data_IF_435970022608
#
_entry.id   IF_435970022608
#
_cell.length_a   1.000
_cell.length_b   1.000
_cell.length_c   1.000
_cell.angle_alpha   90.00
_cell.angle_beta   90.00
_cell.angle_gamma   90.00
#
_symmetry.space_group_name_H-M   'P 1'
#
loop_
_entity.id
_entity.type
_entity.pdbx_description
1 polymer ?
#
# COMPACT_ATOMS: atom_id res chain seq x y z
N UNK A 1 28.19 18.89 -1.83
CA UNK A 1 27.32 18.11 -2.14
C UNK A 1 26.72 17.47 -0.80
N UNK A 2 25.21 17.80 -1.20
CA UNK A 2 24.12 17.10 -0.21
C UNK A 2 23.87 16.13 -0.55
N UNK A 3 23.98 15.14 0.44
CA UNK A 3 22.90 13.76 0.81
C UNK A 3 21.68 14.79 0.86
N UNK A 4 20.74 14.19 -0.46
CA UNK A 4 19.04 14.54 0.08
C UNK A 4 18.76 13.31 1.10
N UNK A 5 18.03 13.82 2.15
CA UNK A 5 18.14 13.06 3.19
C UNK A 5 16.56 12.60 2.87
N UNK A 6 16.14 11.34 2.15
CA UNK A 6 14.97 10.62 2.11
C UNK A 6 14.68 10.01 3.51
N UNK A 7 15.48 10.56 4.51
CA UNK A 7 14.56 10.72 5.83
C UNK A 7 13.92 11.43 6.09
N UNK A 8 13.63 12.77 5.45
CA UNK A 8 13.07 13.79 6.07
C UNK A 8 11.69 13.82 5.77
N UNK A 9 11.09 12.96 6.67
CA UNK A 9 9.46 13.24 7.20
C UNK A 9 9.85 14.44 7.74
N UNK A 10 9.29 15.38 7.61
CA UNK A 10 8.90 16.49 8.69
C UNK A 10 8.91 15.83 9.78
N UNK A 11 9.71 16.12 11.16
CA UNK A 11 9.31 14.99 12.17
C UNK A 11 7.61 16.35 12.53
N UNK A 12 6.67 14.99 12.59
CA UNK A 12 5.47 15.05 13.69
C UNK A 12 6.49 14.38 14.92
N UNK A 13 7.08 15.24 15.50
CA UNK A 13 8.23 14.56 16.62
C UNK A 13 7.87 13.27 17.44
N UNK A 14 9.08 12.70 16.80
CA UNK A 14 9.50 11.42 17.30
C UNK A 14 10.51 11.77 18.81
N UNK A 15 9.86 11.88 19.43
CA UNK A 15 10.45 11.99 21.11
C UNK A 15 10.21 10.21 21.37
N UNK A 16 11.36 9.66 20.42
CA UNK A 16 11.49 8.50 21.20
C UNK A 16 13.16 8.47 22.07
N UNK A 17 12.93 9.09 22.97
CA UNK A 17 13.39 9.17 24.81
C UNK A 17 11.98 9.81 25.14
N UNK A 18 11.02 8.63 25.75
CA UNK A 18 9.97 8.74 26.67
C UNK A 18 9.90 7.23 27.10
N UNK A 19 10.37 6.64 27.64
CA UNK A 19 9.74 5.27 28.37
C UNK A 19 8.71 4.39 27.44
N UNK A 20 9.33 3.13 27.12
CA UNK A 20 8.19 2.18 26.11
C UNK A 20 7.55 1.88 27.43
N UNK A 21 6.12 2.70 27.37
CA UNK A 21 5.10 1.94 28.04
C UNK A 21 4.51 0.81 26.71
N UNK A 22 4.29 -0.21 27.18
CA UNK A 22 3.94 -1.43 26.30
C UNK A 22 2.50 -1.12 25.52
N UNK A 23 2.37 -0.41 24.41
CA UNK A 23 1.15 -0.20 24.09
C UNK A 23 1.45 -1.07 22.40
N UNK A 24 1.38 -2.25 22.52
CA UNK A 24 1.67 -3.48 21.46
C UNK A 24 0.97 -3.16 20.47
N UNK A 25 2.05 -2.77 19.20
CA UNK A 25 1.66 -2.97 17.64
C UNK A 25 0.92 -4.57 17.52
N UNK A 26 -0.58 -3.85 17.00
CA UNK A 26 -1.45 -5.05 16.82
C UNK A 26 -1.56 -5.71 15.21
N UNK A 27 -1.83 -7.26 15.21
CA UNK A 27 -1.70 -7.94 13.99
C UNK A 27 -3.00 -7.88 13.42
N UNK A 28 -2.93 -7.03 12.33
CA UNK A 28 -4.42 -6.55 11.38
C UNK A 28 -4.40 -7.91 10.91
N UNK A 29 -5.24 -8.92 11.13
CA UNK A 29 -6.11 -10.12 10.26
C UNK A 29 -7.07 -10.27 10.29
N UNK A 30 -7.64 -11.15 9.57
CA UNK A 30 -9.23 -11.15 8.58
C UNK A 30 -9.01 -12.82 8.45
N UNK A 31 -9.70 -13.56 9.00
CA UNK A 31 -9.96 -14.74 9.53
C UNK A 31 -11.41 -15.34 8.72
N UNK A 32 -10.90 -16.44 7.68
CA UNK A 32 -12.24 -16.85 7.57
C UNK A 32 -13.27 -17.12 8.03
N UNK A 33 -14.66 -16.79 7.53
CA UNK A 33 -16.17 -16.72 8.18
C UNK A 33 -16.68 -18.25 8.28
N UNK A 34 -15.98 -19.36 8.13
CA UNK A 34 -15.81 -20.81 8.75
C UNK A 34 -15.31 -20.84 10.38
N UNK A 35 -14.54 -19.81 10.90
CA UNK A 35 -14.07 -20.06 12.53
C UNK A 35 -15.16 -19.28 13.63
N UNK A 36 -14.83 -19.89 14.45
CA UNK A 36 -15.78 -19.67 15.53
C UNK A 36 -15.05 -18.16 16.04
N UNK A 37 -16.07 -17.01 16.38
CA UNK A 37 -15.96 -15.85 16.30
C UNK A 37 -15.01 -14.70 15.33
N UNK A 38 -15.12 -15.54 13.72
CA UNK A 38 -14.76 -14.92 12.63
C UNK A 38 -14.70 -13.23 13.13
N UNK A 39 -16.57 -13.54 12.85
CA UNK A 39 -17.14 -11.93 12.84
C UNK A 39 -16.61 -10.77 13.67
N UNK A 40 -16.53 -11.26 14.93
CA UNK A 40 -15.96 -10.10 15.73
C UNK A 40 -14.14 -9.75 15.84
N UNK A 41 -13.04 -11.25 15.90
CA UNK A 41 -11.95 -10.72 14.99
C UNK A 41 -11.92 -10.41 14.06
N UNK A 42 -12.89 -10.01 12.85
CA UNK A 42 -12.51 -9.76 11.59
C UNK A 42 -13.39 -8.36 12.09
N UNK A 43 -14.16 -7.76 12.53
CA UNK A 43 -14.35 -6.72 13.04
C UNK A 43 -13.20 -5.78 13.70
N UNK A 44 -13.01 -6.64 15.12
CA UNK A 44 -11.61 -5.58 15.76
C UNK A 44 -10.45 -5.22 14.22
N UNK A 45 -10.32 -6.10 13.73
CA UNK A 45 -8.98 -5.76 12.21
C UNK A 45 -9.62 -5.02 11.25
N UNK A 46 -11.12 -4.57 11.21
CA UNK A 46 -11.55 -3.49 10.96
C UNK A 46 -11.33 -2.23 11.12
N UNK A 47 -11.54 -2.23 12.89
CA UNK A 47 -11.29 -0.86 13.55
C UNK A 47 -9.88 -0.92 14.10
N UNK A 48 -9.16 -1.94 13.78
CA UNK A 48 -7.58 -1.49 13.90
C UNK A 48 -6.97 -0.88 12.62
N UNK A 49 -7.62 -1.54 11.33
CA UNK A 49 -7.30 -1.03 9.83
C UNK A 49 -7.81 0.48 10.01
N UNK A 50 -8.69 0.82 10.48
CA UNK A 50 -9.27 2.18 10.44
C UNK A 50 -8.47 3.41 11.01
N UNK A 51 -8.05 2.73 12.16
CA UNK A 51 -6.80 3.63 13.52
C UNK A 51 -6.08 3.78 12.57
N UNK A 52 -5.02 2.76 11.89
CA UNK A 52 -4.17 2.87 10.78
C UNK A 52 -4.48 3.84 9.48
N UNK A 53 -5.51 3.99 9.07
CA UNK A 53 -5.61 4.38 7.98
C UNK A 53 -5.46 5.90 8.38
N UNK A 54 -6.48 6.35 9.11
CA UNK A 54 -6.97 7.76 9.46
C UNK A 54 -6.34 8.21 10.56
N UNK A 55 -5.00 7.75 11.58
CA UNK A 55 -4.78 7.98 12.71
C UNK A 55 -2.81 7.66 12.47
N UNK A 56 -2.52 7.68 13.36
CA UNK A 56 -1.27 7.03 13.59
C UNK A 56 -0.78 5.52 14.19
N UNK A 57 -1.77 4.70 14.02
CA UNK A 57 -1.60 3.53 14.67
C UNK A 57 -0.58 2.58 13.39
N UNK A 58 0.50 2.37 14.32
CA UNK A 58 1.76 1.63 13.29
C UNK A 58 1.56 0.01 12.94
N UNK A 59 1.79 -0.76 12.58
CA UNK A 59 1.23 -2.01 11.73
C UNK A 59 2.75 -3.03 11.77
N UNK A 60 2.23 -4.30 12.37
CA UNK A 60 3.14 -5.41 12.67
C UNK A 60 3.23 -6.09 11.62
N UNK A 61 3.94 -6.60 10.53
CA UNK A 61 4.18 -7.64 9.92
C UNK A 61 4.10 -9.40 10.27
N UNK A 62 2.98 -9.91 10.56
CA UNK A 62 2.50 -11.09 10.48
C UNK A 62 3.21 -11.96 9.90
N UNK A 63 3.87 -11.78 8.86
CA UNK A 63 4.56 -12.84 8.51
C UNK A 63 5.71 -12.53 8.54
N UNK A 64 6.39 -13.84 9.08
CA UNK A 64 7.83 -13.86 9.78
C UNK A 64 8.88 -14.31 8.40
N UNK A 65 9.84 -13.96 8.11
CA UNK A 65 10.72 -13.75 7.13
C UNK A 65 12.17 -14.09 8.10
N UNK A 66 12.56 -14.82 7.47
CA UNK A 66 13.92 -15.77 8.46
C UNK A 66 14.65 -15.13 7.25
N UNK A 67 16.14 -14.98 7.99
CA UNK A 67 17.52 -14.92 7.10
C UNK A 67 17.92 -16.42 7.22
N UNK A 68 17.73 -17.28 5.91
CA UNK A 68 18.35 -18.23 6.06
C UNK A 68 20.09 -18.06 6.60
N UNK A 69 20.66 -18.56 7.68
CA UNK A 69 21.53 -18.76 7.48
C UNK A 69 22.31 -20.07 7.21
N UNK A 70 23.61 -19.97 6.17
CA UNK A 70 24.38 -20.50 6.71
C UNK A 70 25.79 -20.95 8.03
N UNK A 71 24.77 -20.58 8.86
CA UNK A 71 24.88 -20.54 10.41
C UNK A 71 24.12 -21.24 11.38
N UNK A 72 24.76 -21.71 12.57
CA UNK A 72 24.24 -22.52 13.46
C UNK A 72 23.19 -21.34 14.86
N UNK A 73 22.88 -20.22 14.69
CA UNK A 73 22.72 -19.52 14.93
C UNK A 73 20.69 -19.73 14.87
N UNK A 74 20.03 -19.35 15.77
CA UNK A 74 18.63 -19.13 16.03
C UNK A 74 18.10 -17.78 14.88
N UNK A 75 17.46 -18.35 13.94
CA UNK A 75 16.75 -17.71 13.12
C UNK A 75 16.21 -16.36 13.97
N UNK A 76 16.75 -15.24 13.47
CA UNK A 76 16.53 -13.84 13.81
C UNK A 76 15.11 -13.86 12.61
N UNK A 77 13.78 -12.50 13.12
CA UNK A 77 13.36 -12.15 12.39
C UNK A 77 13.74 -10.86 11.45
N UNK A 78 13.37 -10.89 10.68
CA UNK A 78 13.96 -9.49 9.48
C UNK A 78 13.37 -8.32 10.09
N UNK A 79 13.95 -7.41 10.28
CA UNK A 79 13.83 -6.02 10.25
C UNK A 79 13.44 -5.45 9.21
N UNK A 80 12.32 -4.44 8.65
CA UNK A 80 12.22 -4.35 7.38
C UNK A 80 13.44 -3.14 7.50
N UNK A 81 13.98 -3.59 5.91
CA UNK A 81 14.98 -2.42 5.65
C UNK A 81 14.42 -0.95 4.54
N UNK A 82 14.38 -0.14 4.59
CA UNK A 82 14.51 0.93 3.65
C UNK A 82 15.05 0.39 2.36
N UNK A 83 13.59 0.76 1.26
CA UNK A 83 14.43 0.85 -0.41
C UNK A 83 15.20 1.65 -0.34
N UNK A 84 16.54 1.16 -0.70
CA UNK A 84 18.17 2.35 -1.10
C UNK A 84 17.66 2.78 -2.24
N UNK A 85 17.39 4.43 -2.63
CA UNK A 85 17.25 4.59 -3.80
C UNK A 85 17.98 6.40 -3.66
N UNK A 86 19.21 6.03 -4.61
CA UNK A 86 20.10 7.32 -4.84
C UNK A 86 19.13 8.26 -6.35
N UNK A 87 18.48 9.19 -5.80
CA UNK A 87 17.41 10.23 -6.81
C UNK A 87 18.40 10.06 -8.07
N UNK A 88 19.50 11.03 -7.85
CA UNK A 88 20.69 11.11 -8.98
C UNK A 88 20.56 10.31 -9.68
N UNK A 89 21.03 8.71 -9.27
CA UNK A 89 21.05 7.66 -10.05
C UNK A 89 20.12 6.76 -10.96
N UNK A 90 19.38 6.99 -10.45
CA UNK A 90 17.51 6.84 -10.52
C UNK A 90 17.04 7.59 -11.50
N UNK A 91 17.52 9.06 -11.90
CA UNK A 91 16.70 9.93 -12.62
C UNK A 91 17.78 9.40 -13.40
N UNK A 92 19.10 8.83 -13.54
CA UNK A 92 20.05 8.71 -14.72
C UNK A 92 19.64 7.25 -15.43
N UNK A 93 19.19 6.25 -14.71
CA UNK A 93 18.50 5.10 -15.21
C UNK A 93 17.26 5.33 -15.83
N UNK A 94 16.55 6.21 -15.57
CA UNK A 94 15.41 6.54 -16.10
C UNK A 94 15.46 7.02 -17.31
N UNK A 95 16.34 7.56 -17.45
CA UNK A 95 16.41 9.02 -18.81
C UNK A 95 17.44 7.88 -19.84
N UNK A 96 17.85 6.98 -19.57
CA UNK A 96 18.22 6.27 -20.11
C UNK A 96 17.60 4.44 -20.47
N UNK A 97 16.74 4.31 -19.85
CA UNK A 97 15.95 3.54 -20.45
C UNK A 97 14.27 4.06 -20.34
N UNK A 98 14.13 5.11 -21.07
CA UNK A 98 12.32 5.44 -21.14
C UNK A 98 11.89 4.76 -21.77
N UNK A 99 10.73 4.36 -21.72
CA UNK A 99 9.80 3.16 -22.38
C UNK A 99 9.30 3.90 -23.71
N UNK A 100 9.67 2.80 -24.39
CA UNK A 100 9.22 2.46 -25.78
C UNK A 100 7.80 3.16 -26.18
N UNK A 101 6.99 2.42 -25.43
CA UNK A 101 5.40 2.94 -25.74
C UNK A 101 4.98 2.95 -24.48
N UNK A 102 4.73 4.76 -24.03
CA UNK A 102 4.16 5.05 -22.56
C UNK A 102 2.76 5.06 -22.93
N UNK A 103 1.88 4.49 -22.05
CA UNK A 103 0.95 4.21 -21.49
C UNK A 103 0.26 5.70 -20.94
N UNK A 104 -0.60 5.90 -21.48
CA UNK A 104 -1.84 7.01 -20.58
C UNK A 104 -2.34 6.65 -19.45
N UNK A 105 -1.42 5.90 -18.19
CA UNK A 105 -2.27 5.27 -17.64
C UNK A 105 -1.13 5.14 -16.04
N UNK A 106 -1.18 5.74 -14.88
CA UNK A 106 -0.84 5.46 -13.50
C UNK A 106 0.01 3.65 -13.38
N UNK A 107 -0.92 2.82 -13.77
CA UNK A 107 -0.20 1.71 -14.02
C UNK A 107 0.84 1.39 -14.64
N UNK A 108 0.90 2.22 -15.81
CA UNK A 108 1.63 2.00 -16.85
C UNK A 108 3.23 2.64 -16.69
N UNK A 109 2.79 3.78 -16.27
CA UNK A 109 3.77 4.75 -15.15
C UNK A 109 4.68 3.84 -14.33
N UNK A 110 4.43 3.77 -13.66
CA UNK A 110 4.33 2.28 -12.20
C UNK A 110 5.31 1.04 -12.92
N UNK A 111 4.65 0.25 -13.90
CA UNK A 111 5.07 -0.46 -14.72
C UNK A 111 6.44 -0.44 -15.39
N UNK A 112 6.70 1.04 -15.44
CA UNK A 112 7.94 1.84 -16.05
C UNK A 112 9.03 1.95 -14.99
N UNK A 113 8.71 2.18 -13.51
CA UNK A 113 9.19 2.79 -12.59
C UNK A 113 10.02 1.50 -11.77
N UNK A 114 8.62 0.13 -11.90
CA UNK A 114 9.33 -0.82 -11.45
C UNK A 114 10.55 -1.37 -12.46
N UNK A 115 10.49 -1.52 -13.70
CA UNK A 115 11.29 -1.79 -14.99
C UNK A 115 12.77 -1.32 -14.39
N UNK A 116 13.07 -0.16 -13.73
CA UNK A 116 14.12 0.06 -13.35
C UNK A 116 15.13 -0.26 -12.30
N UNK A 117 14.23 -1.16 -11.70
CA UNK A 117 14.71 -1.53 -10.36
C UNK A 117 14.53 -3.52 -10.08
N UNK A 118 13.34 -3.48 -10.52
CA UNK A 118 13.26 -5.30 -10.62
C UNK A 118 14.07 -6.32 -10.26
N UNK A 119 15.00 -6.25 -11.29
CA UNK A 119 15.66 -6.97 -11.38
C UNK A 119 16.60 -6.81 -10.01
N UNK A 120 17.08 -6.04 -9.40
CA UNK A 120 17.31 -6.33 -8.07
C UNK A 120 16.61 -6.84 -6.93
N UNK A 121 15.25 -6.91 -7.46
CA UNK A 121 14.94 -7.11 -5.95
C UNK A 121 13.63 -8.40 -6.47
N UNK A 122 13.06 -8.41 -7.49
CA UNK A 122 12.29 -9.66 -7.75
C UNK A 122 12.21 -10.62 -8.48
N UNK A 123 12.11 -11.88 -8.69
CA UNK A 123 12.31 -13.38 -8.77
C UNK A 123 10.81 -13.18 -9.57
N UNK A 124 10.89 -13.70 -10.88
CA UNK A 124 9.40 -13.95 -11.76
C UNK A 124 8.56 -14.95 -10.96
N UNK A 125 8.83 -15.63 -11.17
CA UNK A 125 7.95 -16.36 -10.21
C UNK A 125 7.31 -16.02 -9.19
N UNK A 126 7.61 -15.12 -8.32
CA UNK A 126 7.11 -14.45 -7.04
C UNK A 126 5.85 -13.62 -7.50
N UNK A 127 6.21 -13.22 -8.44
CA UNK A 127 5.26 -12.20 -9.30
C UNK A 127 4.07 -13.45 -9.80
N UNK A 128 4.04 -14.45 -10.64
CA UNK A 128 3.11 -15.18 -11.28
C UNK A 128 2.46 -15.74 -9.93
N UNK A 129 2.97 -16.51 -8.78
CA UNK A 129 2.06 -17.14 -7.37
C UNK A 129 1.62 -15.80 -6.79
N UNK A 130 1.64 -14.66 -7.19
CA UNK A 130 0.71 -13.76 -6.49
C UNK A 130 -0.35 -13.26 -7.31
N UNK A 131 -0.39 -13.68 -8.99
CA UNK A 131 -1.45 -13.83 -9.55
C UNK A 131 -2.64 -15.17 -9.65
N UNK A 132 -2.18 -16.31 -9.18
CA UNK A 132 -2.27 -17.63 -8.91
C UNK A 132 -3.39 -17.30 -7.40
N UNK A 133 -4.38 -17.20 -7.63
CA UNK A 133 -5.00 -16.61 -6.18
C UNK A 133 -6.52 -17.49 -6.77
N UNK A 134 -7.11 -18.21 -5.96
CA UNK A 134 -7.68 -19.28 -5.69
C UNK A 134 -9.28 -17.80 -5.58
N UNK A 135 -10.71 -17.94 -6.34
CA UNK A 135 -11.49 -17.02 -6.24
C UNK A 135 -12.02 -16.68 -5.05
N UNK A 136 -12.32 -17.50 -4.14
CA UNK A 136 -12.43 -17.51 -2.82
C UNK A 136 -11.23 -16.63 -2.09
N UNK A 137 -10.09 -16.61 -2.02
CA UNK A 137 -9.41 -15.90 -1.68
C UNK A 137 -9.09 -14.52 -2.60
N UNK A 138 -9.46 -14.30 -3.58
CA UNK A 138 -9.56 -13.24 -4.31
C UNK A 138 -11.01 -12.45 -3.75
N UNK A 139 -11.72 -13.17 -3.17
CA UNK A 139 -13.22 -12.67 -2.42
C UNK A 139 -12.46 -11.91 -1.59
N UNK A 140 -11.96 -12.65 0.06
CA UNK A 140 -11.56 -12.38 0.99
C UNK A 140 -10.88 -11.35 0.57
N UNK A 141 -10.02 -10.96 0.28
CA UNK A 141 -8.86 -10.22 0.01
C UNK A 141 -9.37 -8.30 -0.28
N UNK A 142 -10.85 -9.07 -1.27
CA UNK A 142 -12.08 -7.35 -1.72
C UNK A 142 -12.30 -7.58 -0.21
N UNK A 143 -12.77 -8.19 0.38
CA UNK A 143 -13.86 -7.77 1.30
C UNK A 143 -12.91 -7.26 2.72
N UNK A 144 -11.41 -7.64 2.69
CA UNK A 144 -10.83 -7.10 3.89
C UNK A 144 -10.28 -5.68 3.50
N UNK A 145 -9.65 -5.72 2.11
CA UNK A 145 -9.12 -4.68 1.45
C UNK A 145 -10.61 -3.13 1.42
N UNK A 146 -11.84 -4.02 1.60
CA UNK A 146 -12.91 -2.85 1.33
C UNK A 146 -13.85 -2.88 2.83
N UNK A 147 -13.24 -2.99 3.70
CA UNK A 147 -13.73 -3.37 4.94
C UNK A 147 -14.41 -1.79 6.02
N UNK A 148 -13.33 -0.77 5.31
CA UNK A 148 -14.20 0.35 6.28
C UNK A 148 -14.77 1.22 5.01
N UNK A 149 -15.95 0.81 4.86
CA UNK A 149 -16.95 1.20 4.28
C UNK A 149 -17.63 2.21 4.37
N UNK A 150 -17.97 3.09 3.79
CA UNK A 150 -19.21 3.97 4.16
C UNK A 150 -20.43 3.35 5.40
N UNK A 151 -20.81 2.38 5.37
CA UNK A 151 -21.60 1.47 6.47
C UNK A 151 -20.68 2.25 8.08
N UNK A 152 -19.96 1.04 7.71
CA UNK A 152 -18.86 0.89 8.94
C UNK A 152 -18.24 2.30 9.37
N UNK A 153 -17.90 3.36 8.33
CA UNK A 153 -17.46 4.80 9.10
C UNK A 153 -18.36 5.36 9.35
N UNK A 154 -19.56 5.35 9.75
CA UNK A 154 -20.91 5.78 9.97
C UNK A 154 -21.04 5.08 11.26
N UNK A 155 -21.06 4.00 11.67
CA UNK A 155 -21.37 3.29 12.73
C UNK A 155 -20.23 3.43 13.98
N UNK A 156 -19.01 4.07 13.56
CA UNK A 156 -18.01 4.65 14.23
C UNK A 156 -18.25 6.00 14.10
N UNK A 157 -19.13 6.73 13.98
CA UNK A 157 -19.16 7.87 13.93
C UNK A 157 -18.47 8.87 13.44
N UNK A 158 -17.73 8.22 12.38
CA UNK A 158 -16.61 9.15 12.22
C UNK A 158 -16.82 9.99 10.88
N UNK A 159 -16.38 11.32 10.73
CA UNK A 159 -17.03 12.11 9.53
C UNK A 159 -16.46 11.62 8.06
N UNK A 160 -15.72 10.48 8.47
CA UNK A 160 -15.24 10.25 6.45
C UNK A 160 -15.95 9.20 5.98
N UNK A 161 -15.84 9.34 4.56
CA UNK A 161 -16.89 8.91 3.67
C UNK A 161 -16.03 8.21 2.44
N UNK A 162 -15.99 6.88 1.95
CA UNK A 162 -15.68 6.25 0.85
C UNK A 162 -16.29 6.89 -0.53
N UNK A 163 -15.54 7.43 -1.26
CA UNK A 163 -16.19 8.33 -1.92
C UNK A 163 -15.63 7.52 -3.43
N UNK A 164 -14.33 6.75 -3.50
CA UNK A 164 -14.11 5.83 -4.61
C UNK A 164 -13.68 4.26 -4.46
N UNK A 165 -14.29 3.40 -4.85
CA UNK A 165 -13.93 2.08 -4.58
C UNK A 165 -13.47 1.41 -5.96
N UNK A 166 -12.28 1.14 -6.30
CA UNK A 166 -11.52 0.91 -7.13
C UNK A 166 -11.18 -1.10 -7.40
N UNK A 167 -12.06 -1.68 -6.33
CA UNK A 167 -11.86 -2.91 -5.93
C UNK A 167 -12.83 -4.11 -6.16
N UNK A 168 -14.39 -2.81 -5.81
CA UNK A 168 -15.52 -3.31 -6.26
C UNK A 168 -15.40 -3.16 -8.01
N UNK A 169 -16.39 -4.06 -8.24
CA UNK A 169 -17.25 -4.11 -9.24
C UNK A 169 -17.87 -2.74 -9.38
N UNK A 170 -17.38 -1.79 -10.16
CA UNK A 170 -18.59 -0.21 -10.11
C UNK A 170 -20.14 -1.03 -10.66
N UNK A 171 -21.09 0.30 -9.98
CA UNK A 171 -22.69 0.45 -10.92
C UNK A 171 -22.20 0.69 -11.84
N UNK A 172 -23.60 0.22 -12.77
CA UNK A 172 -23.09 0.13 -13.93
C UNK A 172 -23.34 1.60 -14.39
N UNK A 173 -22.40 2.18 -15.92
CA UNK A 173 -22.53 3.95 -16.20
C UNK A 173 -21.65 4.43 -15.33
N UNK A 174 -21.07 4.13 -14.11
CA UNK A 174 -19.83 5.06 -13.58
C UNK A 174 -18.25 4.47 -14.18
N UNK A 175 -17.30 5.47 -14.73
CA UNK A 175 -16.37 5.52 -15.36
C UNK A 175 -15.31 4.66 -14.00
N UNK A 176 -14.56 3.47 -14.24
CA UNK A 176 -13.95 3.08 -13.04
C UNK A 176 -12.36 3.80 -12.84
N UNK A 177 -12.52 4.95 -13.30
CA UNK A 177 -11.58 5.47 -13.59
C UNK A 177 -11.67 7.12 -13.62
N UNK A 178 -10.47 7.93 -13.24
CA UNK A 178 -10.39 9.39 -13.20
C UNK A 178 -9.65 9.84 -14.43
N UNK A 179 -9.99 11.28 -15.19
CA UNK A 179 -8.91 11.54 -16.05
C UNK A 179 -7.81 12.53 -15.26
N UNK A 180 -6.72 12.56 -15.88
CA UNK A 180 -6.17 14.25 -15.27
C UNK A 180 -5.71 14.94 -16.33
N UNK A 181 -6.13 15.74 -16.41
CA UNK A 181 -6.31 16.83 -17.50
C UNK A 181 -4.49 17.33 -18.24
N UNK A 182 -3.97 17.87 -17.06
CA UNK A 182 -2.64 18.22 -17.03
C UNK A 182 -1.39 17.34 -16.83
N UNK A 183 -1.84 15.89 -16.64
CA UNK A 183 -0.83 15.09 -16.76
C UNK A 183 -0.90 14.70 -18.01
N UNK A 184 -0.28 14.52 -18.97
CA UNK A 184 -0.30 14.06 -20.60
C UNK A 184 1.04 13.18 -20.96
N UNK A 185 0.57 11.65 -21.35
CA UNK A 185 1.13 10.96 -22.27
C UNK A 185 1.04 10.78 -23.57
N UNK A 186 1.88 11.31 -24.39
CA UNK A 186 1.56 11.46 -25.89
C UNK A 186 0.11 12.36 -26.43
N UNK A 187 0.00 13.62 -25.17
CA UNK A 187 -1.17 14.57 -25.57
C UNK A 187 -2.50 13.62 -25.22
N UNK A 188 -2.09 12.31 -24.59
CA UNK A 188 -3.75 11.80 -23.76
C UNK A 188 -3.78 12.01 -22.21
N UNK A 189 -5.00 12.92 -21.83
CA UNK A 189 -4.79 12.41 -20.53
C UNK A 189 -4.06 11.12 -19.67
N UNK A 190 -3.91 11.35 -18.27
CA UNK A 190 -3.70 10.09 -17.74
C UNK A 190 -4.95 10.02 -16.69
N UNK A 191 -5.15 8.73 -17.05
CA UNK A 191 -5.97 7.55 -16.80
C UNK A 191 -5.35 6.86 -15.43
N UNK A 192 -6.07 7.21 -14.07
CA UNK A 192 -5.90 6.45 -12.83
C UNK A 192 -7.30 5.70 -12.34
N UNK A 193 -6.94 4.52 -11.57
CA UNK A 193 -8.31 4.29 -10.45
C UNK A 193 -7.38 3.86 -9.59
N UNK A 194 -7.54 4.43 -8.20
CA UNK A 194 -7.03 4.46 -6.92
C UNK A 194 -7.61 3.49 -6.39
N UNK A 195 -7.37 2.49 -5.15
CA UNK A 195 -7.77 1.35 -5.22
C UNK A 195 -8.75 1.50 -4.02
N UNK A 196 -8.70 3.11 -2.93
CA UNK A 196 -9.38 3.34 -2.52
C UNK A 196 -9.20 5.23 -2.21
N UNK A 197 -10.41 5.67 -2.35
CA UNK A 197 -10.62 7.17 -2.23
C UNK A 197 -11.81 7.76 -0.66
N UNK A 198 -10.74 7.94 0.14
CA UNK A 198 -11.88 8.60 1.67
C UNK A 198 -11.41 9.97 1.48
N UNK A 199 -12.80 10.87 1.93
CA UNK A 199 -13.03 12.36 2.05
C UNK A 199 -13.45 12.36 3.43
N UNK A 200 -13.01 13.52 3.95
CA UNK A 200 -13.67 13.98 5.20
C UNK A 200 -14.07 15.61 4.80
N UNK A 201 -15.38 15.58 4.70
CA UNK A 201 -15.60 17.43 4.34
C UNK A 201 -15.35 18.35 5.19
N UNK A 202 -15.73 18.05 6.09
CA UNK A 202 -15.78 19.01 7.49
C UNK A 202 -14.16 19.30 7.42
N UNK A 203 -13.11 18.42 7.36
CA UNK A 203 -11.56 18.43 7.87
C UNK A 203 -11.05 19.11 6.29
N UNK A 204 -11.56 19.06 5.28
CA UNK A 204 -11.34 19.32 3.70
C UNK A 204 -9.95 18.19 3.77
N UNK A 205 -10.26 16.66 3.89
CA UNK A 205 -9.13 15.78 4.12
C UNK A 205 -9.51 15.14 3.49
N UNK A 206 -8.17 14.33 2.75
CA UNK A 206 -8.61 13.26 1.73
C UNK A 206 -7.07 12.51 1.57
N UNK A 207 -7.75 10.74 1.75
CA UNK A 207 -6.95 9.73 2.22
C UNK A 207 -6.98 8.95 0.75
N UNK A 208 -6.15 9.06 -0.25
CA UNK A 208 -6.04 8.10 -0.89
C UNK A 208 -5.19 6.70 -0.95
N UNK A 209 -5.54 5.47 -0.88
CA UNK A 209 -4.84 3.99 -0.59
C UNK A 209 -5.03 3.62 -2.12
N UNK A 210 -3.76 2.69 -1.56
CA UNK A 210 -3.17 1.58 -3.20
C UNK A 210 -2.72 0.46 -2.59
N UNK A 211 -2.87 -0.76 -2.62
CA UNK A 211 -3.44 -2.10 -2.27
C UNK A 211 -2.78 -3.44 -2.92
N UNK A 212 -1.25 -3.57 -2.35
CA UNK A 212 -0.58 -4.67 -3.00
C UNK A 212 -0.93 -6.01 -2.16
N UNK A 213 -0.89 -7.10 -2.87
CA UNK A 213 -0.74 -8.28 -2.39
C UNK A 213 0.68 -8.74 -2.47
N UNK A 214 1.87 -9.32 -1.56
CA UNK A 214 2.90 -9.55 -1.89
C UNK A 214 2.92 -10.58 -0.73
N UNK A 215 4.20 -11.38 -0.90
CA UNK A 215 4.92 -12.60 0.13
C UNK A 215 6.42 -12.23 0.19
N UNK A 216 6.73 -11.04 -0.63
CA UNK A 216 8.19 -10.49 -0.75
C UNK A 216 8.42 -10.04 0.98
N UNK A 217 9.50 -9.51 1.30
CA UNK A 217 9.96 -8.69 2.63
C UNK A 217 9.67 -7.38 1.57
N UNK A 218 8.93 -6.84 2.82
CA UNK A 218 8.27 -5.35 2.41
C UNK A 218 9.76 -4.36 2.63
N UNK A 219 9.47 -3.31 2.20
CA UNK A 219 10.63 -2.29 2.17
C UNK A 219 9.96 -1.39 3.31
N UNK A 220 10.43 -0.83 4.26
CA UNK A 220 10.04 0.07 5.24
C UNK A 220 9.49 1.05 5.05
N UNK A 221 9.73 1.61 3.96
CA UNK A 221 9.24 3.25 2.70
C UNK A 221 9.02 2.44 1.32
N UNK A 222 8.18 1.31 1.30
CA UNK A 222 7.77 0.54 0.03
C UNK A 222 8.63 0.69 -1.07
N UNK A 223 7.84 0.14 -1.98
CA UNK A 223 8.70 0.22 -3.23
C UNK A 223 8.26 1.86 -4.26
N UNK A 224 9.70 2.00 -4.96
CA UNK A 224 9.23 3.43 -5.48
C UNK A 224 7.84 3.47 -6.59
N UNK A 225 7.41 2.07 -7.35
CA UNK A 225 6.52 2.09 -8.26
C UNK A 225 5.13 2.04 -7.74
N UNK A 226 4.95 2.12 -5.90
CA UNK A 226 3.60 2.18 -5.45
C UNK A 226 3.46 3.62 -4.96
N UNK A 227 4.13 4.36 -4.70
CA UNK A 227 4.53 6.32 -4.94
C UNK A 227 4.53 6.32 -5.76
N UNK A 228 5.01 6.04 -7.11
CA UNK A 228 4.45 6.65 -8.45
C UNK A 228 2.92 6.38 -8.59
N UNK A 229 2.78 5.41 -8.08
CA UNK A 229 0.91 5.44 -8.35
C UNK A 229 -0.27 6.23 -7.55
N UNK A 230 0.45 6.36 -6.35
CA UNK A 230 -0.05 7.71 -5.67
C UNK A 230 0.26 8.50 -5.58
N UNK A 231 1.58 9.26 -6.43
CA UNK A 231 1.89 10.34 -6.88
C UNK A 231 0.40 10.80 -7.66
N UNK A 232 0.12 9.80 -9.13
CA UNK A 232 -0.39 10.37 -10.19
C UNK A 232 -1.89 10.21 -9.37
N UNK A 233 -2.15 9.28 -8.45
CA UNK A 233 -4.01 9.48 -7.60
C UNK A 233 -3.67 10.80 -6.63
N UNK A 234 -2.68 11.40 -6.03
CA UNK A 234 -3.03 12.84 -5.24
C UNK A 234 -3.27 13.85 -6.65
N UNK A 235 -3.28 14.03 -7.49
CA UNK A 235 -3.16 15.09 -8.76
C UNK A 235 -5.27 14.99 -8.98
N UNK A 236 -5.62 13.81 -8.62
CA UNK A 236 -7.30 13.99 -9.21
C UNK A 236 -7.59 15.40 -8.22
N UNK A 237 -8.84 15.69 -8.95
CA UNK A 237 -9.44 17.00 -8.49
C UNK A 237 -9.76 17.02 -6.75
N UNK A 238 -10.42 15.74 -6.53
CA UNK A 238 -10.78 15.85 -5.09
C UNK A 238 -9.52 15.64 -4.06
N UNK A 239 -8.99 15.50 -4.51
CA UNK A 239 -7.42 15.35 -3.73
C UNK A 239 -6.65 17.01 -3.84
N UNK A 240 -6.52 17.60 -5.24
CA UNK A 240 -5.97 18.93 -5.55
C UNK A 240 -7.04 19.84 -4.64
N UNK A 241 -8.22 19.69 -4.49
CA UNK A 241 -9.16 20.90 -3.70
C UNK A 241 -9.41 20.84 -2.41
N UNK A 242 -8.44 19.75 -2.11
CA UNK A 242 -8.33 19.06 -0.18
C UNK A 242 -6.91 19.97 0.45
N UNK A 243 -7.59 20.56 1.77
CA UNK A 243 -6.37 21.04 2.50
C UNK A 243 -5.35 20.11 2.72
N UNK A 244 -5.92 18.88 3.34
CA UNK A 244 -4.81 17.68 3.43
C UNK A 244 -5.22 16.52 2.68
N UNK A 245 -3.83 16.24 2.30
CA UNK A 245 -4.08 15.33 1.86
C UNK A 245 -2.53 13.99 2.08
N UNK A 246 -3.55 12.88 2.12
CA UNK A 246 -2.24 11.61 2.50
C UNK A 246 -2.55 11.00 1.63
N UNK A 247 -1.72 10.24 1.31
CA UNK A 247 -1.22 8.74 0.16
C UNK A 247 -1.09 7.68 0.98
N UNK A 248 -1.37 6.93 1.22
CA UNK A 248 -0.95 5.07 1.71
C UNK A 248 -1.01 4.34 0.90
N UNK A 249 0.46 3.30 1.01
CA UNK A 249 0.37 1.87 -0.01
C UNK A 249 0.08 0.97 1.24
N UNK A 250 -0.51 0.11 1.13
CA UNK A 250 -1.25 -0.54 2.06
C UNK A 250 -0.51 -2.19 1.56
N UNK A 251 0.29 -2.87 2.08
CA UNK A 251 0.65 -4.36 1.30
C UNK A 251 0.02 -5.20 2.33
N UNK A 252 -0.56 -6.04 1.38
CA UNK A 252 -1.29 -7.37 2.66
C UNK A 252 -0.62 -8.68 1.90
N UNK A 253 -0.62 -9.71 2.63
CA UNK A 253 -0.43 -11.26 2.47
C UNK A 253 -1.45 -11.86 2.66
N UNK A 254 -1.55 -13.05 2.54
CA UNK A 254 -1.56 -14.60 2.83
C UNK A 254 -0.83 -15.48 3.61
N UNK A 255 -1.32 -15.92 5.05
CA UNK A 255 -0.24 -16.85 6.13
C UNK A 255 -1.44 -17.95 6.44
N UNK A 256 -0.75 -19.40 6.37
CA UNK A 256 -1.55 -20.22 7.15
C UNK A 256 -1.57 -20.27 8.61
N UNK A 257 -2.74 -20.07 9.46
CA UNK A 257 -3.33 -20.67 10.99
C UNK A 257 -1.97 -21.93 11.29
N UNK A 258 -1.81 -21.65 12.41
CA UNK A 258 -0.79 -23.21 13.39
C UNK A 258 -2.13 -24.31 12.98
N UNK A 259 -2.09 -25.43 12.65
CA UNK A 259 -2.73 -26.52 12.76
C UNK A 259 -2.70 -26.74 14.47
N UNK A 260 -3.82 -27.14 14.93
CA UNK A 260 -3.99 -27.30 16.32
C UNK A 260 -4.77 -28.66 16.94
N UNK A 261 -4.72 -29.78 18.19
CA UNK A 261 -5.25 -30.82 18.23
C UNK A 261 -4.12 -31.80 17.70
N UNK A 262 -4.71 -33.26 18.48
CA UNK A 262 -3.84 -34.09 18.15
C UNK A 262 -4.10 -35.23 17.36
N UNK A 263 -3.57 -36.62 16.96
CA UNK A 263 -4.12 -36.89 15.49
C UNK A 263 -5.52 -37.54 15.07
N UNK A 264 -6.48 -37.67 16.00
CA UNK A 264 -8.03 -38.03 15.90
C UNK A 264 -8.78 -36.99 15.97
N UNK A 265 -8.30 -35.07 16.26
CA UNK A 265 -8.94 -34.23 16.45
C UNK A 265 -8.48 -32.99 15.82
N UNK A 266 -7.28 -33.27 14.84
CA UNK A 266 -6.32 -32.23 14.30
C UNK A 266 -7.47 -31.64 13.51
N UNK A 267 -7.08 -29.88 14.05
CA UNK A 267 -8.08 -28.68 13.24
C UNK A 267 -7.04 -28.48 12.40
N UNK A 268 -7.18 -28.32 10.87
CA UNK A 268 -6.09 -28.16 9.82
C UNK A 268 -6.21 -26.44 9.87
N UNK A 269 -4.97 -26.15 9.30
CA UNK A 269 -4.91 -24.95 9.61
C UNK A 269 -5.85 -23.72 8.45
N UNK A 270 -6.12 -22.66 8.38
CA UNK A 270 -6.72 -22.10 8.01
C UNK A 270 -5.73 -20.56 7.42
N UNK A 271 -6.59 -20.42 5.94
CA UNK A 271 -5.30 -19.05 5.37
C UNK A 271 -5.99 -18.02 5.69
N UNK A 272 -5.18 -17.11 6.76
CA UNK A 272 -5.33 -15.82 7.03
C UNK A 272 -5.22 -14.97 6.40
N UNK A 273 -5.61 -13.83 6.25
CA UNK A 273 -5.34 -12.32 5.17
C UNK A 273 -5.29 -11.40 6.33
N UNK A 274 -3.63 -11.20 6.26
CA UNK A 274 -2.87 -9.67 6.92
C UNK A 274 -2.57 -8.80 6.87
N UNK A 275 -2.64 -7.19 6.95
CA UNK A 275 -2.04 -6.11 6.77
C UNK A 275 -0.27 -6.75 7.31
N UNK A 276 0.14 -6.32 6.23
CA UNK A 276 1.24 -6.22 6.36
C UNK A 276 2.41 -5.14 6.24
N UNK A 277 2.14 -4.42 5.73
CA UNK A 277 2.70 -2.81 5.99
C UNK A 277 1.65 -1.90 5.75
N UNK A 278 1.01 -0.75 6.47
CA UNK A 278 1.03 0.35 5.90
C UNK A 278 1.84 1.60 6.18
N UNK A 279 1.65 2.26 5.23
CA UNK A 279 3.06 3.44 5.46
C UNK A 279 2.26 4.54 4.57
N UNK A 280 2.29 5.89 5.24
CA UNK A 280 1.32 6.91 4.75
C UNK A 280 2.77 8.28 3.94
N UNK A 281 2.08 8.99 3.43
CA UNK A 281 3.10 10.36 3.02
C UNK A 281 2.48 11.04 2.74
N UNK A 282 2.42 12.33 2.77
CA UNK A 282 2.11 13.84 2.57
C UNK A 282 2.68 13.75 1.22
N UNK A 283 2.05 13.62 -0.13
CA UNK A 283 2.09 13.21 -1.52
C UNK A 283 2.65 14.76 -2.14
N UNK A 284 2.47 15.64 -1.32
CA UNK A 284 2.57 17.38 -1.66
C UNK A 284 4.15 17.36 -0.99
N UNK A 285 4.58 16.97 -0.20
CA UNK A 285 6.03 17.15 0.17
C UNK A 285 6.25 17.85 -0.83
N UNK A 286 7.76 18.43 -0.96
CA UNK A 286 8.28 19.26 -2.13
C UNK A 286 9.67 18.14 -2.76
N UNK A 287 10.00 17.49 -2.29
CA UNK A 287 10.92 16.36 -2.34
C UNK A 287 10.37 15.23 -3.37
N UNK A 288 8.95 15.04 -2.56
CA UNK A 288 8.05 13.60 -3.19
C UNK A 288 7.45 14.13 -4.30
N UNK A 289 7.18 15.42 -4.60
CA UNK A 289 6.11 15.74 -6.00
C UNK A 289 7.96 15.97 -6.60
N UNK A 290 8.54 16.99 -6.46
CA UNK A 290 9.09 16.89 -7.33
C UNK A 290 10.26 15.90 -8.16
N UNK A 291 10.38 15.04 -7.19
CA UNK A 291 11.21 13.58 -7.60
C UNK A 291 10.51 12.52 -8.82
N UNK A 292 8.54 12.65 -8.81
CA UNK A 292 7.88 11.89 -9.36
C UNK A 292 7.61 12.96 -10.33
N UNK A 293 7.08 14.17 -10.26
CA UNK A 293 6.98 15.12 -11.74
C UNK A 293 7.96 14.81 -12.45
N UNK A 294 9.49 14.67 -11.68
CA UNK A 294 10.50 14.35 -13.02
C UNK A 294 10.91 13.23 -13.93
N UNK A 295 10.56 12.34 -12.51
CA UNK A 295 10.19 11.00 -13.37
C UNK A 295 9.19 10.91 -14.49
N UNK A 296 7.79 11.43 -14.60
CA UNK A 296 6.50 11.47 -15.33
C UNK A 296 6.97 12.17 -16.65
N UNK A 297 7.83 13.72 -16.67
CA UNK A 297 8.35 13.92 -17.82
C UNK A 297 9.27 12.93 -18.54
N UNK A 298 10.28 12.49 -18.39
CA UNK A 298 11.10 11.06 -18.71
C UNK A 298 9.77 10.42 -18.79
N UNK A 299 9.10 9.83 -18.72
CA UNK A 299 7.82 9.06 -18.79
C UNK A 299 7.34 9.24 -20.20
N UNK A 300 6.68 10.54 -20.10
CA UNK A 300 5.38 10.80 -20.99
C UNK A 300 6.05 11.82 -22.17
N UNK A 301 7.72 11.82 -22.53
CA UNK A 301 8.21 12.16 -23.38
C UNK A 301 7.99 13.71 -23.64
N UNK A 302 7.89 14.58 -22.29
CA UNK A 302 7.45 16.06 -22.42
C UNK A 302 8.63 16.36 -21.66
#
# INVERSE_FOLDING_TARGET
MGILDFNSADPIVNRADAIIDDESADEISFWPDQVSDAELHNRRAAEARMMTLFGSRPVVDPIKHFESERALAPLKPVTPRPFQLVPSQFMAKARRNRPREALATASGFAAWIYSLYGSAYGDADDRERGKEVEQEVLERRRRAASCNDSSFLRAMQLNWRLVHNGIQPQPEGSAPYFEIEHLRVNGVPLRVSPDLVYHNVELSKVVIVEIKNSRMIVPSNLWPNVWAQLWCYSQIDIALNANTVSVVGEVWGDRWSRSYGTRRRRVAGQRIISLRASVQRDPRAASYDQFFRQLFAVYSNT
#
